data_IF_725762240067
#
_entry.id   IF_725762240067
#
_cell.length_a   1.000
_cell.length_b   1.000
_cell.length_c   1.000
_cell.angle_alpha   90.00
_cell.angle_beta   90.00
_cell.angle_gamma   90.00
#
_symmetry.space_group_name_H-M   'P 1'
#
loop_
_entity.id
_entity.type
_entity.pdbx_description
1 polymer ?
#
# COMPACT_ATOMS: atom_id res chain seq x y z
N UNK A 1 -3.99 8.50 18.37
CA UNK A 1 -3.39 7.44 18.57
C UNK A 1 -2.20 7.23 19.21
N UNK A 2 -1.73 7.47 20.10
CA UNK A 2 -1.01 7.36 21.52
C UNK A 2 -1.83 6.68 22.56
N UNK A 3 -3.06 6.47 22.35
CA UNK A 3 -3.62 5.74 23.60
C UNK A 3 -4.45 4.35 22.86
N UNK A 4 -3.79 3.83 22.06
CA UNK A 4 -4.40 2.54 21.20
C UNK A 4 -2.64 2.10 20.97
N UNK A 5 -1.48 2.76 21.21
CA UNK A 5 -0.52 1.97 21.21
C UNK A 5 0.26 1.66 22.75
N UNK A 6 -0.61 2.71 23.67
CA UNK A 6 -0.05 2.40 24.87
C UNK A 6 -1.03 0.98 25.36
N UNK A 7 -2.29 1.01 24.96
CA UNK A 7 -3.21 0.21 25.15
C UNK A 7 -3.08 -1.39 25.02
N UNK A 8 -2.76 -1.16 23.88
CA UNK A 8 -1.72 -2.97 23.11
C UNK A 8 -0.74 -3.31 23.72
N UNK A 9 0.42 -2.20 24.38
CA UNK A 9 1.54 -2.58 25.20
C UNK A 9 1.30 -3.22 26.19
N UNK A 10 0.31 -2.73 26.87
CA UNK A 10 0.09 -3.23 27.97
C UNK A 10 -0.49 -4.62 28.10
N UNK A 11 -1.69 -5.13 27.09
CA UNK A 11 -2.21 -6.35 27.02
C UNK A 11 -1.02 -7.31 26.65
N UNK A 12 -0.02 -7.13 25.95
CA UNK A 12 1.24 -7.63 25.59
C UNK A 12 2.10 -7.92 27.06
N UNK A 13 1.52 -7.36 28.12
CA UNK A 13 3.03 -7.46 29.33
C UNK A 13 2.40 -8.80 30.03
N UNK A 14 3.08 -10.17 29.75
CA UNK A 14 3.06 -10.70 31.06
C UNK A 14 3.05 -10.51 32.17
N UNK A 15 3.39 -9.82 32.85
CA UNK A 15 3.77 -9.33 34.34
C UNK A 15 2.95 -8.51 34.80
N UNK A 16 1.45 -8.27 33.94
CA UNK A 16 0.81 -7.14 34.37
C UNK A 16 -0.44 -7.77 34.78
N UNK A 17 -0.89 -6.84 36.12
CA UNK A 17 -1.92 -7.64 36.97
C UNK A 17 -3.67 -8.00 35.93
N UNK A 18 -3.72 -9.00 35.99
CA UNK A 18 -5.03 -9.38 35.55
C UNK A 18 -6.42 -8.25 35.66
N UNK A 19 -6.16 -7.61 36.38
CA UNK A 19 -7.77 -6.33 36.55
C UNK A 19 -7.16 -5.57 35.34
N UNK A 20 -5.53 -5.26 35.35
CA UNK A 20 -5.34 -4.07 34.15
C UNK A 20 -5.62 -4.43 33.56
N UNK A 21 -4.83 -5.66 32.68
CA UNK A 21 -5.61 -6.37 31.76
C UNK A 21 -6.93 -5.85 31.02
N UNK A 22 -7.75 -6.49 31.89
CA UNK A 22 -9.16 -6.19 31.64
C UNK A 22 -9.09 -5.16 31.50
N UNK A 23 -8.87 -3.55 32.23
CA UNK A 23 -8.92 -2.46 32.11
C UNK A 23 -8.29 -1.99 30.68
N UNK A 24 -7.01 -2.54 30.05
CA UNK A 24 -6.29 -2.46 28.67
C UNK A 24 -7.24 -2.66 27.90
N UNK A 25 -7.48 -3.80 28.21
CA UNK A 25 -8.72 -4.28 27.08
C UNK A 25 -10.04 -3.68 26.91
N UNK A 26 -10.72 -3.39 28.26
CA UNK A 26 -12.18 -2.74 27.87
C UNK A 26 -11.75 -1.55 27.00
N UNK A 27 -10.64 -0.41 27.05
CA UNK A 27 -10.13 0.57 26.72
C UNK A 27 -9.48 0.10 24.94
N UNK A 28 -8.98 -0.75 24.68
CA UNK A 28 -8.71 -1.18 23.38
C UNK A 28 -9.39 -1.40 22.86
N UNK A 29 -10.78 -1.98 23.28
CA UNK A 29 -11.94 -2.64 22.28
C UNK A 29 -12.99 -1.05 22.59
N UNK A 30 -12.44 -0.12 23.24
CA UNK A 30 -13.62 0.94 23.13
C UNK A 30 -13.04 1.87 21.80
N UNK A 31 -11.28 2.14 21.89
CA UNK A 31 -10.79 2.90 20.70
C UNK A 31 -10.90 1.89 19.65
N UNK A 32 -10.84 1.00 19.54
CA UNK A 32 -11.32 -0.37 18.40
C UNK A 32 -12.06 -0.36 17.87
N UNK A 33 -13.24 -0.31 18.73
CA UNK A 33 -14.74 0.22 18.46
C UNK A 33 -14.60 1.22 17.84
N UNK A 34 -14.20 2.25 18.06
CA UNK A 34 -14.05 3.71 17.61
C UNK A 34 -13.59 3.79 16.27
N UNK A 35 -12.43 3.26 16.26
CA UNK A 35 -12.14 3.15 14.92
C UNK A 35 -12.49 1.90 13.78
N UNK A 36 -13.32 1.18 14.26
CA UNK A 36 -13.88 0.31 13.12
C UNK A 36 -15.44 0.91 12.79
N UNK A 37 -16.15 1.63 13.99
CA UNK A 37 -17.17 2.62 13.51
C UNK A 37 -16.83 3.60 12.34
N UNK A 38 -15.41 4.09 12.80
CA UNK A 38 -14.62 5.30 12.09
C UNK A 38 -14.53 4.69 10.59
N UNK A 39 -14.16 3.42 10.22
CA UNK A 39 -13.82 2.78 9.22
C UNK A 39 -14.96 3.08 8.35
N UNK A 40 -16.06 2.62 9.26
CA UNK A 40 -17.31 2.19 8.21
C UNK A 40 -18.16 3.22 8.14
N UNK A 41 -17.57 4.74 9.16
CA UNK A 41 -18.28 5.93 8.56
C UNK A 41 -17.21 6.22 7.66
N UNK A 42 -15.97 6.33 7.33
CA UNK A 42 -15.15 6.42 6.34
C UNK A 42 -15.66 5.47 5.01
N UNK A 43 -16.09 4.74 5.25
CA UNK A 43 -16.26 3.71 3.62
C UNK A 43 -17.59 4.53 2.96
N UNK A 44 -18.05 4.18 3.87
CA UNK A 44 -20.04 4.78 4.10
C UNK A 44 -19.96 6.65 3.32
N UNK A 45 -19.40 7.11 3.88
CA UNK A 45 -18.56 8.58 3.49
C UNK A 45 -18.36 8.85 2.09
N UNK A 46 -17.60 7.51 1.65
CA UNK A 46 -17.04 7.77 -0.26
C UNK A 46 -17.74 7.23 -0.86
N UNK A 47 -19.01 6.04 -0.44
CA UNK A 47 -19.31 5.34 -1.71
C UNK A 47 -20.82 5.59 -1.28
N UNK A 48 -21.72 6.05 -0.24
CA UNK A 48 -23.23 6.01 -0.20
C UNK A 48 -23.28 7.53 -0.34
N UNK A 49 -22.99 8.78 0.00
CA UNK A 49 -22.97 10.23 0.34
C UNK A 49 -22.15 11.28 0.36
N UNK A 50 -21.06 10.62 -1.46
CA UNK A 50 -20.11 11.46 -1.63
C UNK A 50 -20.94 12.45 -2.81
N UNK A 51 -20.54 13.76 -2.62
CA UNK A 51 -20.86 14.18 -3.89
C UNK A 51 -19.20 15.70 -3.81
N UNK A 52 -19.15 16.28 -4.96
CA UNK A 52 -17.83 17.44 -4.76
C UNK A 52 -17.48 18.04 -4.08
N UNK A 53 -18.66 18.69 -3.12
CA UNK A 53 -18.52 19.62 -2.14
C UNK A 53 -18.57 18.91 -0.96
N UNK A 54 -18.89 17.34 -0.05
CA UNK A 54 -18.35 16.70 0.65
C UNK A 54 -17.27 16.10 0.94
N UNK A 55 -16.49 15.96 -0.31
CA UNK A 55 -15.74 14.69 -0.82
C UNK A 55 -14.27 14.79 -0.82
N UNK A 56 -14.17 15.04 0.58
CA UNK A 56 -12.67 14.95 0.82
C UNK A 56 -12.59 14.39 2.50
N UNK A 57 -11.06 13.69 2.65
CA UNK A 57 -10.80 13.54 4.41
C UNK A 57 -9.93 14.44 4.21
N UNK A 58 -9.93 15.57 4.52
CA UNK A 58 -8.33 16.59 5.01
C UNK A 58 -8.55 17.27 4.25
N UNK A 59 -7.73 16.35 2.97
CA UNK A 59 -7.41 17.05 1.52
C UNK A 59 -7.36 15.49 0.50
N UNK A 60 -8.10 14.27 0.55
CA UNK A 60 -7.87 13.00 0.28
C UNK A 60 -8.67 12.43 -0.27
N UNK A 61 -9.09 11.95 -1.94
CA UNK A 61 -9.84 10.98 -2.11
C UNK A 61 -9.83 9.63 -2.38
N UNK A 62 -10.29 8.31 -1.36
CA UNK A 62 -9.26 7.45 -2.07
C UNK A 62 -9.45 6.41 -3.15
N UNK A 63 -10.59 7.05 -3.88
CA UNK A 63 -11.12 6.14 -5.21
C UNK A 63 -9.80 5.92 -5.92
N UNK A 64 -9.52 5.04 -6.73
CA UNK A 64 -8.69 4.33 -7.04
C UNK A 64 -7.31 5.57 -7.77
N UNK A 65 -6.53 5.98 -6.61
CA UNK A 65 -5.87 6.67 -6.97
C UNK A 65 -4.79 6.83 -7.42
N UNK A 66 -4.11 5.25 -7.32
CA UNK A 66 -3.02 4.82 -8.57
C UNK A 66 -3.33 5.84 -9.96
N UNK A 67 -4.59 4.46 -10.55
CA UNK A 67 -5.17 5.16 -11.78
C UNK A 67 -5.13 6.40 -12.16
N UNK A 68 -6.07 7.49 -10.82
CA UNK A 68 -5.98 8.48 -11.53
C UNK A 68 -4.77 9.35 -11.50
N UNK A 69 -3.70 9.14 -10.49
CA UNK A 69 -2.39 9.80 -10.71
C UNK A 69 -1.60 9.75 -12.18
N UNK A 70 -1.98 8.82 -12.37
CA UNK A 70 -1.18 8.25 -13.54
C UNK A 70 -2.12 8.50 -15.05
N UNK A 71 -3.44 9.23 -14.78
CA UNK A 71 -3.97 9.82 -15.39
C UNK A 71 -4.55 11.66 -15.89
N UNK A 72 -3.58 12.12 -14.55
CA UNK A 72 -4.20 13.03 -14.47
C UNK A 72 -3.36 14.47 -15.44
N UNK A 73 -4.49 15.01 -15.55
CA UNK A 73 -4.01 16.26 -17.01
C UNK A 73 -4.05 17.53 -16.00
N UNK A 74 -2.77 17.86 -15.46
CA UNK A 74 -3.26 19.18 -14.53
C UNK A 74 -2.34 19.68 -13.23
N UNK A 75 -2.80 20.83 -12.53
CA UNK A 75 -1.61 21.10 -11.83
C UNK A 75 -1.63 20.33 -10.48
N UNK A 76 -0.96 20.46 -9.37
CA UNK A 76 -0.80 19.33 -8.05
C UNK A 76 -1.95 19.38 -7.65
N UNK A 77 -2.94 20.05 -7.28
CA UNK A 77 -3.95 20.14 -6.31
C UNK A 77 -5.16 19.22 -6.94
N UNK A 78 -4.90 18.58 -7.79
CA UNK A 78 -5.72 17.62 -8.61
C UNK A 78 -5.36 15.83 -8.18
N UNK A 79 -4.09 15.92 -7.77
CA UNK A 79 -3.57 14.43 -7.52
C UNK A 79 -4.69 13.76 -6.40
N UNK A 80 -4.64 14.90 -5.06
CA UNK A 80 -5.32 14.70 -4.13
C UNK A 80 -6.98 14.13 -3.84
N UNK A 81 -7.51 14.67 -4.93
CA UNK A 81 -8.80 14.99 -4.96
C UNK A 81 -9.52 15.07 -6.29
N UNK A 82 -11.17 14.63 -6.62
CA UNK A 82 -11.67 14.66 -7.35
C UNK A 82 -12.42 15.84 -7.84
N UNK A 83 -11.91 17.08 -8.39
CA UNK A 83 -12.65 17.89 -8.58
C UNK A 83 -13.22 18.13 -10.08
N UNK A 84 -13.66 16.54 -10.92
CA UNK A 84 -14.27 16.61 -12.22
C UNK A 84 -14.40 15.46 -12.10
N UNK A 85 -15.93 15.22 -12.46
CA UNK A 85 -16.67 13.95 -12.40
C UNK A 85 -16.03 12.87 -13.30
N UNK A 86 -15.34 13.14 -14.49
CA UNK A 86 -14.21 12.11 -15.37
C UNK A 86 -13.12 11.45 -14.64
N UNK A 87 -12.93 11.77 -12.59
CA UNK A 87 -12.30 11.24 -11.77
C UNK A 87 -12.88 10.27 -11.05
N UNK A 88 -13.85 10.15 -11.44
CA UNK A 88 -15.10 9.08 -10.72
C UNK A 88 -14.79 7.55 -11.54
N UNK A 89 -14.76 7.92 -12.93
CA UNK A 89 -14.12 6.45 -13.55
C UNK A 89 -12.64 6.96 -14.66
N UNK A 90 -11.63 6.76 -13.62
CA UNK A 90 -10.02 7.32 -14.51
C UNK A 90 -10.03 6.14 -15.60
N UNK A 91 -9.35 6.47 -16.52
CA UNK A 91 -8.89 5.25 -17.35
C UNK A 91 -7.93 4.62 -17.16
N UNK A 92 -8.34 3.26 -17.13
CA UNK A 92 -7.07 2.00 -16.20
C UNK A 92 -6.46 1.67 -17.77
N UNK A 93 -6.77 1.95 -18.93
CA UNK A 93 -5.74 1.58 -19.84
C UNK A 93 -5.25 2.42 -20.39
N UNK A 94 -5.18 3.80 -20.15
CA UNK A 94 -4.64 5.07 -20.13
C UNK A 94 -3.41 5.12 -19.06
N UNK A 95 -3.76 4.79 -18.51
CA UNK A 95 -2.65 4.58 -16.66
C UNK A 95 -2.11 3.23 -17.11
N UNK A 96 -2.34 2.30 -17.50
CA UNK A 96 -1.53 1.12 -17.92
C UNK A 96 -0.40 1.32 -18.73
N UNK A 97 -0.95 2.33 -20.29
CA UNK A 97 0.24 2.35 -21.06
C UNK A 97 0.79 3.67 -19.97
N UNK A 98 0.57 4.72 -19.82
CA UNK A 98 1.44 5.67 -18.65
C UNK A 98 2.56 4.99 -18.10
N UNK A 99 2.17 3.79 -17.10
CA UNK A 99 2.67 3.41 -16.23
C UNK A 99 3.83 2.44 -17.57
N UNK A 100 3.40 1.60 -18.49
CA UNK A 100 4.75 1.72 -19.01
C UNK A 100 5.60 1.83 -19.81
N UNK A 101 4.96 3.57 -19.92
CA UNK A 101 5.91 4.59 -20.52
C UNK A 101 7.01 4.67 -19.20
N UNK A 102 7.14 4.55 -18.00
CA UNK A 102 7.82 5.05 -17.11
C UNK A 102 9.09 4.16 -17.31
N UNK A 103 10.15 5.08 -17.16
CA UNK A 103 11.17 4.64 -17.06
C UNK A 103 11.50 3.46 -15.76
N UNK A 104 10.60 3.41 -14.89
CA UNK A 104 10.81 2.95 -13.37
C UNK A 104 9.82 2.46 -12.64
N UNK A 105 9.45 1.02 -12.45
CA UNK A 105 8.52 0.67 -11.73
C UNK A 105 8.88 0.08 -10.61
N UNK A 106 7.95 0.30 -9.21
CA UNK A 106 8.38 -0.49 -7.78
C UNK A 106 7.17 -1.30 -7.59
N UNK A 107 7.64 -2.60 -7.39
CA UNK A 107 6.30 -3.30 -6.44
C UNK A 107 6.87 -2.66 -4.82
N UNK A 108 5.63 -2.95 -4.10
CA UNK A 108 6.00 -2.69 -2.60
C UNK A 108 6.04 -3.82 -1.72
N UNK A 109 5.41 -4.93 -2.21
CA UNK A 109 5.91 -6.41 -1.67
C UNK A 109 7.29 -7.07 -1.84
N UNK A 110 7.77 -6.30 -3.56
CA UNK A 110 8.99 -6.50 -3.56
C UNK A 110 9.93 -5.80 -3.77
N UNK A 111 10.20 -5.00 -2.32
CA UNK A 111 11.03 -3.48 -2.23
C UNK A 111 12.65 -4.07 -2.76
N UNK A 112 12.74 -4.90 -2.22
CA UNK A 112 14.04 -4.91 -1.87
C UNK A 112 14.59 -5.22 -3.62
N UNK A 113 13.74 -6.26 -4.62
CA UNK A 113 13.57 -6.40 -6.08
C UNK A 113 13.79 -5.04 -6.76
N UNK A 114 12.58 -4.12 -6.11
CA UNK A 114 12.34 -2.93 -7.10
C UNK A 114 13.76 -2.20 -6.52
N UNK A 115 14.42 -2.12 -5.98
CA UNK A 115 15.68 -0.78 -5.70
C UNK A 115 16.78 -1.33 -6.34
N UNK A 116 16.65 -2.99 -6.24
CA UNK A 116 17.67 -3.81 -7.48
C UNK A 116 17.59 -3.47 -8.89
N UNK A 117 16.41 -3.24 -9.42
CA UNK A 117 16.22 -3.25 -10.68
C UNK A 117 16.34 -1.42 -11.33
N UNK A 118 15.98 -0.94 -10.11
CA UNK A 118 16.52 0.71 -9.65
C UNK A 118 17.74 1.08 -10.46
N UNK A 119 18.37 0.55 -9.21
CA UNK A 119 19.97 0.34 -9.15
C UNK A 119 20.80 -0.35 -10.82
N UNK A 120 20.28 -0.83 -10.97
CA UNK A 120 20.96 -1.67 -12.44
C UNK A 120 20.42 -1.11 -13.65
N UNK A 121 19.08 -0.46 -13.53
CA UNK A 121 19.14 0.78 -14.49
C UNK A 121 19.17 1.97 -14.75
N UNK A 122 20.13 2.59 -13.46
CA UNK A 122 20.66 3.46 -13.26
C UNK A 122 22.08 3.37 -13.94
N UNK A 123 22.84 2.07 -12.83
CA UNK A 123 24.35 1.97 -13.42
C UNK A 123 24.53 0.95 -14.39
N UNK A 124 23.63 -0.05 -14.34
CA UNK A 124 23.47 -0.91 -15.61
C UNK A 124 24.72 -1.92 -15.26
N UNK A 125 25.01 -2.26 -13.95
CA UNK A 125 25.54 -3.46 -13.23
C UNK A 125 24.58 -3.94 -11.92
N UNK A 126 24.45 -4.87 -12.46
CA UNK A 126 23.63 -5.63 -11.25
C UNK A 126 24.61 -5.97 -10.30
N UNK A 127 24.24 -5.31 -8.79
CA UNK A 127 24.98 -5.22 -6.91
C UNK A 127 25.13 -6.74 -6.85
N UNK A 128 26.22 -7.07 -6.35
CA UNK A 128 26.03 -8.73 -6.01
C UNK A 128 24.93 -8.91 -4.82
N UNK A 129 24.54 -7.99 -3.85
CA UNK A 129 23.78 -8.01 -3.11
C UNK A 129 22.16 -8.17 -3.52
N UNK A 130 21.98 -8.01 -5.07
CA UNK A 130 20.97 -8.29 -5.49
C UNK A 130 20.95 -9.76 -6.30
N UNK A 131 21.67 -10.11 -6.52
CA UNK A 131 21.84 -11.88 -6.79
C UNK A 131 21.36 -12.38 -6.02
N UNK A 132 20.40 -13.43 -5.72
CA UNK A 132 19.86 -14.58 -4.83
C UNK A 132 21.02 -15.66 -4.59
N UNK A 133 21.79 -15.65 -5.75
CA UNK A 133 22.72 -16.72 -5.50
C UNK A 133 24.04 -16.60 -4.84
N UNK A 134 24.09 -14.91 -4.54
CA UNK A 134 25.38 -14.84 -3.82
C UNK A 134 25.16 -14.89 -2.35
N UNK A 135 26.41 -15.03 -1.85
CA UNK A 135 26.95 -14.99 -0.88
C UNK A 135 26.79 -13.75 0.60
N UNK A 136 26.54 -12.76 -0.71
CA UNK A 136 26.25 -11.15 -0.10
C UNK A 136 24.95 -10.70 0.87
N UNK A 137 24.88 -10.20 1.75
CA UNK A 137 23.55 -10.42 2.40
C UNK A 137 22.92 -8.75 1.93
N UNK A 138 21.71 -8.91 1.43
CA UNK A 138 20.86 -7.80 1.52
C UNK A 138 20.92 -6.59 2.33
N UNK A 139 21.36 -5.27 2.47
CA UNK A 139 21.27 -4.40 3.21
C UNK A 139 19.25 -4.32 3.81
N UNK A 140 19.44 -4.29 5.33
CA UNK A 140 18.01 -4.45 6.06
C UNK A 140 17.43 -2.78 5.29
N UNK A 141 15.94 -2.63 4.92
CA UNK A 141 15.26 -2.08 4.77
C UNK A 141 14.83 -1.56 6.31
N UNK A 142 15.00 0.02 6.20
CA UNK A 142 14.22 0.22 8.00
C UNK A 142 12.86 0.81 7.53
N UNK A 143 12.28 0.03 8.63
CA UNK A 143 11.12 -0.13 8.64
C UNK A 143 10.23 1.19 9.51
N UNK A 144 9.77 2.34 9.09
CA UNK A 144 8.89 3.01 9.44
C UNK A 144 7.34 2.82 9.93
N UNK A 145 6.84 2.93 10.81
CA UNK A 145 5.29 2.55 10.74
C UNK A 145 4.59 3.91 10.88
N UNK A 146 5.40 4.64 11.46
CA UNK A 146 4.60 6.20 11.39
C UNK A 146 3.53 6.04 13.05
N UNK A 147 4.08 5.33 13.71
CA UNK A 147 2.98 5.02 14.81
C UNK A 147 1.61 3.99 14.20
N UNK A 148 1.28 3.57 13.26
CA UNK A 148 0.13 3.34 12.73
C UNK A 148 0.48 2.17 13.47
N UNK A 149 -1.04 1.17 13.79
CA UNK A 149 -0.87 0.20 15.06
C UNK A 149 -1.01 -0.89 14.18
N UNK A 150 -0.49 -2.32 14.50
CA UNK A 150 -0.48 -3.07 13.71
C UNK A 150 -1.71 -3.42 13.14
N UNK A 151 -2.06 -3.80 12.41
CA UNK A 151 -3.44 -4.10 11.70
C UNK A 151 -3.57 -5.76 10.73
N UNK A 152 -4.58 -6.42 10.73
CA UNK A 152 -4.74 -7.38 9.67
C UNK A 152 -6.05 -7.61 8.49
N UNK A 153 -6.13 -8.16 8.01
CA UNK A 153 -7.17 -8.30 7.13
C UNK A 153 -8.20 -9.21 7.62
N UNK A 154 -8.02 -9.80 8.59
CA UNK A 154 -8.40 -10.72 9.55
C UNK A 154 -9.23 -9.85 10.60
N UNK A 155 -9.33 -8.87 10.67
CA UNK A 155 -9.93 -7.52 11.38
C UNK A 155 -10.80 -6.72 10.67
N UNK A 156 -11.15 -7.37 9.27
CA UNK A 156 -11.98 -6.58 8.65
C UNK A 156 -13.49 -7.50 8.19
N UNK A 157 -14.30 -7.01 8.09
CA UNK A 157 -15.86 -7.80 7.71
C UNK A 157 -15.74 -7.57 6.15
N UNK A 158 -16.70 -8.91 5.88
CA UNK A 158 -16.68 -9.37 4.81
C UNK A 158 -17.32 -7.69 3.47
N UNK A 159 -18.54 -7.36 4.71
CA UNK A 159 -18.63 -5.93 4.44
C UNK A 159 -17.81 -4.77 4.05
N UNK A 160 -17.10 -4.55 4.67
CA UNK A 160 -16.03 -3.83 4.91
C UNK A 160 -14.98 -3.89 3.37
N UNK A 161 -14.76 -5.40 3.02
CA UNK A 161 -13.79 -5.42 2.32
C UNK A 161 -14.33 -5.77 0.78
N UNK A 162 -15.76 -5.55 0.87
CA UNK A 162 -16.64 -5.30 -0.92
C UNK A 162 -16.78 -3.78 -0.62
N UNK A 163 -16.68 -3.10 0.17
CA UNK A 163 -16.87 -1.55 0.16
C UNK A 163 -15.31 -1.07 -0.29
N UNK A 164 -14.17 -1.79 0.09
CA UNK A 164 -13.13 -1.31 -0.01
C UNK A 164 -12.71 -2.11 -1.66
N UNK A 165 -12.78 -2.99 -1.97
CA UNK A 165 -13.07 -3.78 -3.04
C UNK A 165 -13.74 -2.32 -3.90
N UNK A 166 -14.72 -2.18 -4.01
CA UNK A 166 -15.48 -1.24 -4.75
C UNK A 166 -14.48 0.42 -4.80
N UNK A 167 -14.27 0.85 -3.77
CA UNK A 167 -13.31 1.79 -3.63
C UNK A 167 -11.75 2.00 -4.72
N UNK A 168 -11.26 0.73 -5.10
CA UNK A 168 -10.06 -0.16 -5.54
C UNK A 168 -10.23 -0.43 -6.83
N UNK A 169 -11.14 -0.90 -7.49
CA UNK A 169 -11.91 -1.78 -8.33
C UNK A 169 -10.89 -1.34 -9.39
N UNK A 170 -10.93 -0.31 -10.01
CA UNK A 170 -9.65 -0.01 -11.12
C UNK A 170 -8.26 -0.21 -10.65
N UNK A 171 -7.56 0.76 -9.37
CA UNK A 171 -6.13 -0.11 -8.94
C UNK A 171 -5.83 -0.91 -9.13
N UNK A 172 -6.96 -2.66 -8.23
CA UNK A 172 -6.71 -3.92 -8.82
C UNK A 172 -6.46 -4.37 -10.18
N UNK A 173 -7.67 -3.80 -11.40
CA UNK A 173 -6.60 -3.99 -12.26
C UNK A 173 -5.26 -3.50 -12.67
N UNK A 174 -5.24 -2.25 -12.43
CA UNK A 174 -3.89 -1.76 -12.47
C UNK A 174 -2.63 -2.44 -11.91
N UNK A 175 -2.70 -2.44 -10.71
CA UNK A 175 -1.81 -3.13 -10.10
C UNK A 175 -1.49 -4.55 -10.77
N UNK A 176 -2.12 -5.46 -10.86
CA UNK A 176 -1.94 -6.70 -11.45
C UNK A 176 -1.62 -6.51 -12.77
N UNK A 177 -1.64 -5.30 -13.74
CA UNK A 177 -1.23 -5.14 -15.01
C UNK A 177 0.12 -4.51 -14.58
N UNK A 178 0.65 -4.07 -13.58
CA UNK A 178 2.18 -3.20 -13.38
C UNK A 178 2.41 -4.34 -12.62
N UNK A 179 2.31 -5.33 -11.76
CA UNK A 179 3.10 -6.55 -11.15
C UNK A 179 3.45 -7.64 -12.37
N UNK A 180 2.50 -7.45 -13.51
CA UNK A 180 2.97 -8.48 -14.96
C UNK A 180 4.14 -7.97 -15.42
N UNK A 181 4.17 -6.19 -15.86
CA UNK A 181 5.01 -5.47 -16.51
C UNK A 181 6.62 -5.67 -16.17
N UNK A 182 6.47 -5.55 -14.18
CA UNK A 182 7.51 -5.64 -13.44
C UNK A 182 8.19 -7.04 -13.88
N UNK A 183 7.48 -8.09 -13.68
CA UNK A 183 8.20 -9.29 -13.80
C UNK A 183 9.04 -9.56 -14.98
N UNK A 184 8.06 -9.12 -16.21
CA UNK A 184 8.84 -9.05 -17.55
C UNK A 184 10.21 -8.29 -17.72
N UNK A 185 10.39 -6.89 -17.05
CA UNK A 185 11.45 -6.39 -16.85
C UNK A 185 12.05 -6.85 -16.01
N UNK A 186 12.39 -7.52 -14.95
CA UNK A 186 12.88 -8.33 -14.23
C UNK A 186 13.48 -9.52 -14.70
N UNK A 187 12.58 -10.43 -15.24
CA UNK A 187 13.40 -11.82 -16.06
C UNK A 187 14.60 -11.22 -17.51
N UNK A 188 14.00 -10.05 -17.92
CA UNK A 188 15.06 -9.39 -18.75
C UNK A 188 16.46 -8.87 -18.17
N UNK A 189 16.49 -8.27 -16.89
CA UNK A 189 17.70 -7.99 -16.42
C UNK A 189 18.36 -9.09 -16.02
N UNK A 190 17.62 -10.26 -15.30
CA UNK A 190 18.17 -11.69 -14.90
C UNK A 190 18.54 -12.64 -16.21
N UNK A 191 18.20 -12.52 -17.27
CA UNK A 191 18.50 -12.92 -18.50
C UNK A 191 19.72 -12.28 -18.84
N UNK A 192 19.51 -11.13 -19.12
CA UNK A 192 21.61 -10.21 -19.27
C UNK A 192 22.17 -9.93 -18.63
N UNK A 193 21.63 -10.67 -17.09
CA UNK A 193 23.01 -10.66 -16.24
C UNK A 193 23.60 -11.60 -16.10
N UNK A 194 22.53 -12.42 -16.19
CA UNK A 194 22.78 -14.09 -15.74
C UNK A 194 22.60 -14.63 -14.23
N UNK A 195 22.35 -13.80 -13.50
CA UNK A 195 22.02 -13.44 -12.03
C UNK A 195 20.55 -13.55 -11.83
N UNK A 196 20.35 -13.93 -11.05
CA UNK A 196 18.98 -13.75 -10.44
C UNK A 196 18.44 -12.65 -9.04
N UNK A 197 17.97 -11.90 -9.63
CA UNK A 197 17.08 -10.94 -8.27
C UNK A 197 16.11 -11.65 -7.92
N UNK A 198 14.64 -12.59 -8.27
CA UNK A 198 13.60 -13.34 -7.78
C UNK A 198 14.29 -14.27 -6.73
N UNK A 199 13.90 -14.21 -5.38
CA UNK A 199 14.52 -15.36 -4.72
C UNK A 199 13.49 -16.21 -3.99
N UNK A 200 13.68 -17.55 -3.80
CA UNK A 200 12.59 -18.22 -4.07
C UNK A 200 11.95 -18.08 -2.62
N UNK A 201 12.03 -17.54 -1.88
CA UNK A 201 11.48 -17.03 -0.81
C UNK A 201 12.12 -15.59 0.07
N UNK A 202 11.18 -14.68 0.34
CA UNK A 202 11.24 -13.26 1.29
C UNK A 202 12.34 -14.31 2.39
N UNK A 203 13.68 -13.64 2.47
CA UNK A 203 14.39 -14.17 3.92
C UNK A 203 13.38 -13.30 5.28
N UNK A 204 12.24 -13.56 5.45
CA UNK A 204 11.72 -12.92 6.30
C UNK A 204 12.42 -13.17 7.81
#
# INVERSE_FOLDING_TARGET
MGDLEDAWKKLKNPKLPETDKESAQRRFDRVYRLAVRGLDIWLDHFLDDWYLEKGFFGCYHPLSMQVRALTCYGSWDWLHGIMRDEYLTPDVSQAISNMRSLWHIGIKEMMHESLCMLEYQYTHVLPAYCDCDSNVKRARMARDVHGVPPHSLSDLSAKQLAKIDKLVEADNEFYEASVEEFMLRLREVETRTGKRILCKSPKV
#
